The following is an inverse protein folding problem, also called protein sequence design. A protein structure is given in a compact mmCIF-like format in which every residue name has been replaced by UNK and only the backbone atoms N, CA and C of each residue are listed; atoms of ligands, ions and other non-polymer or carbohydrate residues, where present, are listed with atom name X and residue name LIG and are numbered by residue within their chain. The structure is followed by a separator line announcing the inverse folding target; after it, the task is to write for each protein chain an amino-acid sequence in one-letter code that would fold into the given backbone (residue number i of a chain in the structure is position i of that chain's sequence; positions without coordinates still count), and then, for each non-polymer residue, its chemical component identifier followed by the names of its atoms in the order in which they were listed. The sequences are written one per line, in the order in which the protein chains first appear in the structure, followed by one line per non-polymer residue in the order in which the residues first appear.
data_IF_517393597705
#
_entry.id   IF_517393597705
#
_cell.length_a   1.000
_cell.length_b   1.000
_cell.length_c   1.000
_cell.angle_alpha   90.00
_cell.angle_beta   90.00
_cell.angle_gamma   90.00
#
_symmetry.space_group_name_H-M   'P 1'
#
loop_
_entity.id
_entity.type
_entity.pdbx_description
1 polymer ?
#
# COMPACT_ATOMS: atom_id res chain seq x y z
N UNK A 1 5.76 9.95 11.93
CA UNK A 1 4.41 9.12 12.11
C UNK A 1 4.63 7.99 10.53
N UNK A 2 3.72 7.11 10.89
CA UNK A 2 4.21 5.90 9.79
C UNK A 2 3.06 5.92 8.79
N UNK A 3 2.88 5.64 7.26
CA UNK A 3 2.11 4.90 7.19
C UNK A 3 2.63 3.81 6.12
N UNK A 4 2.03 2.73 5.42
CA UNK A 4 2.33 2.02 4.36
C UNK A 4 1.65 1.86 3.13
N UNK A 5 2.79 1.77 2.33
CA UNK A 5 2.91 1.92 0.98
C UNK A 5 2.80 0.70 0.10
N UNK A 6 1.70 0.52 -0.31
CA UNK A 6 1.82 -0.92 -1.50
C UNK A 6 1.82 -0.21 -3.01
N UNK A 7 2.85 -0.41 -3.49
CA UNK A 7 2.88 -0.52 -5.23
C UNK A 7 2.59 -1.80 -5.76
N UNK A 8 1.38 -1.40 -6.98
CA UNK A 8 0.74 -1.89 -8.18
C UNK A 8 1.78 -1.94 -9.36
N UNK A 9 2.73 -3.58 -9.27
CA UNK A 9 3.83 -3.31 -10.27
C UNK A 9 3.26 -3.63 -11.64
N UNK A 10 1.85 -3.73 -12.23
CA UNK A 10 1.19 -4.22 -12.88
C UNK A 10 0.37 -3.10 -13.44
N UNK A 11 0.67 -1.87 -12.78
CA UNK A 11 -0.25 -0.33 -13.29
C UNK A 11 0.90 1.21 -13.76
N UNK A 12 1.08 1.69 -14.85
CA UNK A 12 2.13 1.93 -15.11
C UNK A 12 2.04 3.55 -13.51
N UNK A 13 2.94 3.85 -13.85
CA UNK A 13 3.37 4.93 -12.79
C UNK A 13 2.40 6.69 -12.93
N UNK A 14 1.60 6.90 -12.72
CA UNK A 14 0.52 7.90 -12.85
C UNK A 14 -1.39 7.33 -12.89
N UNK A 15 -1.33 5.82 -12.50
CA UNK A 15 -2.01 5.33 -12.83
C UNK A 15 -2.74 5.52 -11.29
N UNK A 16 -4.22 5.46 -10.96
CA UNK A 16 -5.06 5.99 -9.69
C UNK A 16 -4.51 4.63 -8.78
N UNK A 17 -4.36 3.52 -9.41
CA UNK A 17 -4.47 2.14 -9.09
C UNK A 17 -2.71 1.75 -8.09
N UNK A 18 -1.96 2.88 -8.96
CA UNK A 18 -0.35 2.21 -9.13
C UNK A 18 -0.02 2.53 -7.87
N UNK A 19 -0.23 2.83 -6.57
CA UNK A 19 -0.17 3.43 -5.29
C UNK A 19 -0.99 3.36 -4.55
N UNK A 20 -1.27 2.38 -2.97
CA UNK A 20 -1.91 2.41 -2.15
C UNK A 20 -1.84 2.98 -0.98
N UNK A 21 -2.35 3.86 -0.21
CA UNK A 21 -1.35 4.62 1.04
C UNK A 21 -2.37 3.89 2.27
N UNK A 22 -2.23 3.50 3.47
CA UNK A 22 -2.87 3.25 4.27
C UNK A 22 -2.32 3.54 5.75
N UNK A 23 -3.05 3.98 6.52
CA UNK A 23 -2.72 4.21 7.83
C UNK A 23 -2.23 3.44 9.11
N UNK A 24 -2.10 2.17 8.85
CA UNK A 24 -1.70 0.94 9.85
C UNK A 24 -1.26 -0.20 8.80
N UNK A 25 -0.33 -1.31 9.12
CA UNK A 25 -0.11 -2.48 8.60
C UNK A 25 -1.62 -3.37 8.52
N UNK A 26 -2.25 -3.41 9.66
CA UNK A 26 -3.38 -4.38 9.78
C UNK A 26 -4.54 -3.48 8.50
N UNK A 27 -4.49 -2.69 8.32
CA UNK A 27 -5.21 -1.88 7.22
C UNK A 27 -4.65 -2.22 5.81
N UNK A 28 -3.27 -2.06 5.65
CA UNK A 28 -2.95 -3.03 4.37
C UNK A 28 -3.45 -4.48 4.41
N UNK A 29 -3.34 -5.23 5.43
CA UNK A 29 -3.64 -6.49 5.32
C UNK A 29 -5.02 -6.61 5.02
N UNK A 30 -5.96 -6.51 6.07
CA UNK A 30 -7.31 -6.58 5.12
C UNK A 30 -7.32 -5.91 3.83
N UNK A 31 -7.33 -5.11 3.51
CA UNK A 31 -7.40 -4.85 2.05
C UNK A 31 -6.42 -5.78 1.19
N UNK A 32 -5.25 -5.98 1.86
CA UNK A 32 -5.36 -7.68 0.26
C UNK A 32 -5.65 -8.77 0.42
N UNK A 33 -6.22 -9.26 1.97
CA UNK A 33 -7.23 -10.45 1.54
C UNK A 33 -8.38 -10.32 0.62
N UNK A 34 -9.01 -9.17 0.42
CA UNK A 34 -10.09 -9.27 -0.74
C UNK A 34 -9.40 -8.44 -2.08
N UNK A 35 -8.27 -8.22 -2.40
CA UNK A 35 -7.75 -7.31 -3.38
C UNK A 35 -6.51 -8.03 -4.19
N UNK A 36 -6.09 -8.49 -3.13
CA UNK A 36 -4.18 -8.55 -3.72
C UNK A 36 -4.30 -9.46 -2.98
N UNK A 37 -4.13 -10.95 -2.51
CA UNK A 37 -3.66 -11.64 -1.45
C UNK A 37 -2.14 -11.96 -1.27
N UNK A 38 -1.53 -11.68 -2.52
CA UNK A 38 0.07 -11.58 -2.53
C UNK A 38 1.02 -10.13 -2.47
N UNK A 39 -0.27 -8.98 -2.13
CA UNK A 39 0.22 -7.85 -1.83
C UNK A 39 1.15 -7.77 -0.33
N UNK A 40 2.42 -6.76 -1.23
CA UNK A 40 3.03 -6.36 0.44
C UNK A 40 2.94 -4.89 0.18
N UNK A 41 2.49 -4.36 1.55
CA UNK A 41 2.80 -2.92 2.08
C UNK A 41 4.32 -3.02 2.97
N UNK A 42 5.09 -1.88 2.80
CA UNK A 42 6.06 -1.53 3.26
C UNK A 42 6.15 -0.31 3.96
N UNK A 43 6.65 -0.17 5.40
CA UNK A 43 6.44 0.86 6.11
C UNK A 43 7.45 1.84 5.79
N UNK A 44 6.83 3.35 5.76
CA UNK A 44 7.19 4.35 5.52
C UNK A 44 7.22 5.52 6.75
N UNK A 45 8.06 5.54 7.12
CA UNK A 45 8.49 6.62 8.26
C UNK A 45 7.85 8.08 7.94
N UNK A 46 6.89 9.41 8.14
CA UNK A 46 6.99 10.55 7.62
C UNK A 46 8.08 11.67 8.54
N UNK A 47 9.06 12.16 7.84
CA UNK A 47 9.78 13.17 8.71
C UNK A 47 9.16 14.88 8.46
N UNK A 48 9.22 15.10 9.51
CA UNK A 48 8.72 16.64 9.64
C UNK A 48 9.48 17.81 9.30
#
# INVERSE_FOLDING_TARGET
MKVWIFTNTSKEVGDADHLKVFASADAAEAWFKDHDPEGVAFEYELIE
#
